data_IF_712118832913
#
_entry.id   IF_712118832913
#
_cell.length_a   1.000
_cell.length_b   1.000
_cell.length_c   1.000
_cell.angle_alpha   90.00
_cell.angle_beta   90.00
_cell.angle_gamma   90.00
#
_symmetry.space_group_name_H-M   'P 1'
#
loop_
_entity.id
_entity.type
_entity.pdbx_description
1 polymer ?
#
# COMPACT_ATOMS: atom_id res chain seq x y z
N UNK A 1 -6.18 -28.25 -18.49
CA UNK A 1 -7.19 -27.07 -18.61
C UNK A 1 -7.33 -26.08 -17.43
N UNK A 2 -7.16 -24.97 -16.74
CA UNK A 2 -7.49 -24.51 -15.99
C UNK A 2 -7.65 -22.91 -15.95
N UNK A 3 -7.72 -21.97 -14.49
CA UNK A 3 -8.01 -20.69 -14.51
C UNK A 3 -6.89 -20.07 -14.00
N UNK A 4 -6.63 -18.59 -14.10
CA UNK A 4 -5.70 -17.85 -13.43
C UNK A 4 -6.57 -16.94 -13.29
N UNK A 5 -6.48 -16.36 -12.20
CA UNK A 5 -7.11 -15.49 -11.73
C UNK A 5 -5.64 -14.18 -11.31
N UNK A 6 -6.17 -13.44 -12.22
CA UNK A 6 -4.97 -12.30 -12.12
C UNK A 6 -5.67 -11.24 -11.45
N UNK A 7 -5.10 -10.76 -10.17
CA UNK A 7 -5.85 -9.78 -9.04
C UNK A 7 -7.40 -10.40 -8.84
N UNK A 8 -7.93 -9.81 -7.75
CA UNK A 8 -9.25 -10.37 -7.28
C UNK A 8 -9.60 -10.14 -6.28
N UNK A 9 -10.71 -10.48 -5.61
CA UNK A 9 -11.46 -10.48 -4.26
C UNK A 9 -10.47 -11.61 -3.23
N UNK A 10 -10.60 -10.47 -2.01
CA UNK A 10 -9.66 -11.98 -1.28
C UNK A 10 -10.95 -12.96 -0.22
N UNK A 11 -11.92 -12.84 -0.79
CA UNK A 11 -12.62 -13.23 0.43
C UNK A 11 -13.95 -14.03 -0.38
N UNK A 12 -13.57 -14.97 -1.73
CA UNK A 12 -14.26 -15.67 -2.01
C UNK A 12 -14.96 -16.84 -1.33
N UNK A 13 -16.18 -17.77 -1.35
CA UNK A 13 -16.14 -18.63 -0.63
C UNK A 13 -16.42 -20.04 -1.23
N UNK A 14 -17.03 -21.39 -1.15
CA UNK A 14 -16.45 -21.81 -1.41
C UNK A 14 -17.90 -22.45 -2.72
N UNK A 15 -18.84 -21.87 -2.32
CA UNK A 15 -19.98 -21.98 -3.30
C UNK A 15 -19.78 -21.22 -4.41
N UNK A 16 -19.42 -20.15 -4.32
CA UNK A 16 -19.00 -18.77 -5.17
C UNK A 16 -17.41 -19.90 -6.40
N UNK A 17 -16.71 -20.22 -5.67
CA UNK A 17 -15.84 -21.20 -7.03
C UNK A 17 -15.89 -22.74 -7.60
N UNK A 18 -17.19 -23.16 -6.75
CA UNK A 18 -18.01 -24.66 -7.00
C UNK A 18 -18.46 -24.35 -8.59
N UNK A 19 -18.77 -23.68 -8.98
CA UNK A 19 -19.20 -23.23 -9.96
C UNK A 19 -17.87 -23.13 -11.40
N UNK A 20 -16.82 -23.08 -10.69
CA UNK A 20 -15.80 -23.40 -11.90
C UNK A 20 -15.25 -25.06 -11.47
N UNK A 21 -15.15 -25.65 -12.84
CA UNK A 21 -15.31 -26.68 -13.53
C UNK A 21 -13.91 -27.44 -13.65
N UNK A 22 -13.09 -27.05 -12.73
CA UNK A 22 -11.62 -26.91 -13.48
C UNK A 22 -11.04 -26.31 -12.35
N UNK A 23 -9.33 -26.67 -12.00
CA UNK A 23 -8.70 -26.21 -11.28
C UNK A 23 -8.25 -24.71 -11.65
N UNK A 24 -8.19 -23.94 -10.23
CA UNK A 24 -7.71 -22.19 -10.60
C UNK A 24 -6.58 -22.36 -9.32
N UNK A 25 -6.09 -20.91 -9.67
CA UNK A 25 -4.81 -20.53 -8.64
C UNK A 25 -5.50 -18.90 -8.98
N UNK A 26 -4.87 -18.57 -7.86
CA UNK A 26 -5.10 -16.79 -7.57
C UNK A 26 -3.53 -16.87 -7.58
N UNK A 27 -3.74 -15.54 -8.25
CA UNK A 27 -2.31 -14.78 -8.43
C UNK A 27 -2.15 -13.65 -8.30
N UNK A 28 -1.24 -12.45 -7.50
CA UNK A 28 -0.95 -11.37 -6.70
C UNK A 28 -2.18 -11.04 -5.81
N UNK A 29 -3.08 -12.53 -5.17
CA UNK A 29 -3.81 -12.07 -4.02
C UNK A 29 -3.88 -13.75 -3.16
N UNK A 30 -4.03 -13.43 -2.04
CA UNK A 30 -4.73 -14.78 -1.03
C UNK A 30 -6.19 -14.46 -0.72
N UNK A 31 -6.69 -15.95 -0.71
CA UNK A 31 -8.20 -15.76 -0.02
C UNK A 31 -8.44 -15.47 1.68
N UNK A 32 -7.78 -14.22 1.95
CA UNK A 32 -7.28 -13.93 3.09
C UNK A 32 -8.26 -13.33 4.01
N UNK A 33 -9.27 -13.33 3.33
CA UNK A 33 -11.14 -12.90 4.53
C UNK A 33 -11.93 -13.83 3.91
N UNK A 34 -11.48 -14.88 3.05
CA UNK A 34 -12.87 -15.80 2.47
C UNK A 34 -12.44 -17.02 3.37
N UNK A 35 -13.53 -18.04 3.03
CA UNK A 35 -13.71 -19.18 3.81
C UNK A 35 -13.27 -20.70 3.05
N UNK A 36 -12.58 -20.12 1.67
CA UNK A 36 -12.25 -21.29 0.87
C UNK A 36 -11.44 -21.83 1.96
N UNK A 37 -11.11 -23.86 2.47
CA UNK A 37 -9.93 -24.58 2.75
C UNK A 37 -8.84 -24.43 2.07
N UNK A 38 -7.34 -23.66 2.87
CA UNK A 38 -6.67 -23.68 2.06
C UNK A 38 -5.89 -24.55 1.26
N UNK A 39 -6.25 -25.60 1.13
CA UNK A 39 -6.03 -26.92 0.11
C UNK A 39 -6.94 -26.81 -1.12
N UNK A 40 -8.08 -26.18 -0.75
CA UNK A 40 -8.85 -26.23 -2.57
C UNK A 40 -8.63 -25.22 -3.34
N UNK A 41 -7.45 -24.78 -3.03
CA UNK A 41 -6.56 -23.73 -4.49
C UNK A 41 -5.19 -23.37 -4.08
N UNK A 42 -4.61 -22.96 -5.18
CA UNK A 42 -3.38 -22.43 -5.04
C UNK A 42 -3.25 -21.08 -4.83
N UNK A 43 -2.02 -19.98 -4.31
CA UNK A 43 -1.95 -19.10 -4.67
C UNK A 43 -0.63 -18.48 -4.56
N UNK A 44 -0.26 -17.26 -5.38
CA UNK A 44 1.09 -16.78 -5.77
C UNK A 44 0.61 -15.47 -5.24
N UNK A 45 1.69 -14.99 -4.35
CA UNK A 45 1.49 -14.01 -4.10
C UNK A 45 2.53 -13.33 -2.97
N UNK A 46 3.01 -11.56 -2.95
CA UNK A 46 3.84 -11.28 -1.61
C UNK A 46 2.47 -11.08 -0.86
N UNK A 47 3.88 -11.01 0.43
CA UNK A 47 3.34 -10.97 2.16
C UNK A 47 2.98 -9.50 2.49
N UNK A 48 1.81 -9.16 1.46
CA UNK A 48 1.72 -7.59 1.80
C UNK A 48 1.91 -7.08 3.05
N UNK A 49 1.28 -7.61 4.13
CA UNK A 49 1.28 -6.93 5.49
C UNK A 49 3.20 -6.84 6.10
N UNK A 50 3.88 -7.89 5.48
CA UNK A 50 5.41 -8.03 6.14
C UNK A 50 6.08 -7.12 5.01
N UNK A 51 5.53 -7.26 3.55
CA UNK A 51 6.62 -5.73 2.96
C UNK A 51 6.21 -4.64 3.15
N UNK A 52 4.86 -4.31 4.07
CA UNK A 52 4.77 -2.91 3.79
C UNK A 52 5.26 -2.63 5.31
N UNK A 53 6.12 -3.89 6.26
CA UNK A 53 5.91 -3.50 7.28
C UNK A 53 7.50 -3.47 7.51
N UNK A 54 8.45 -3.96 6.06
CA UNK A 54 9.55 -3.96 5.67
C UNK A 54 9.82 -2.50 5.49
N UNK A 55 8.92 -2.11 4.83
CA UNK A 55 9.21 -0.41 3.79
C UNK A 55 9.32 0.76 5.34
N UNK A 56 7.91 0.26 6.21
CA UNK A 56 8.33 1.76 7.07
C UNK A 56 9.64 1.54 8.33
N UNK A 57 9.91 -0.06 8.22
CA UNK A 57 10.98 0.13 9.04
C UNK A 57 12.52 0.28 8.67
N UNK A 58 12.84 0.22 7.32
CA UNK A 58 13.33 0.85 6.42
C UNK A 58 13.17 2.78 6.60
N UNK A 59 12.21 3.17 6.62
CA UNK A 59 12.31 4.95 7.02
C UNK A 59 12.70 5.07 8.45
N UNK A 60 12.36 4.01 9.37
CA UNK A 60 12.43 4.07 10.89
C UNK A 60 14.23 3.78 11.19
N UNK A 61 14.85 3.21 10.43
CA UNK A 61 16.31 3.08 10.10
C UNK A 61 16.82 4.29 10.23
N UNK A 62 16.39 4.55 8.69
CA UNK A 62 16.82 6.04 8.41
C UNK A 62 16.73 7.02 9.17
N UNK A 63 15.82 7.21 10.29
CA UNK A 63 15.72 8.19 11.29
C UNK A 63 14.75 8.64 11.17
N UNK A 64 13.53 8.57 10.36
CA UNK A 64 11.89 9.16 10.22
C UNK A 64 11.41 8.53 11.71
N UNK A 65 10.54 9.52 12.08
CA UNK A 65 10.33 8.98 13.66
C UNK A 65 8.21 9.36 13.80
N UNK A 66 7.92 10.54 12.48
CA UNK A 66 6.73 10.81 12.46
C UNK A 66 6.65 10.00 10.86
N UNK A 67 5.66 9.33 10.44
CA UNK A 67 5.77 8.52 9.24
C UNK A 67 4.33 8.92 8.68
N UNK A 68 4.04 9.23 7.81
CA UNK A 68 2.31 9.44 6.86
C UNK A 68 2.12 7.73 6.24
N UNK A 69 0.49 7.53 6.28
CA UNK A 69 0.61 6.57 5.23
C UNK A 69 0.06 6.83 4.35
N UNK A 70 -0.54 6.41 2.92
CA UNK A 70 -1.17 6.99 1.69
C UNK A 70 -1.39 5.69 1.18
N UNK A 71 -2.77 5.26 1.49
CA UNK A 71 -3.57 4.28 1.34
C UNK A 71 -4.72 4.32 0.63
N UNK A 72 -5.43 3.70 0.00
CA UNK A 72 -6.81 3.90 -0.42
C UNK A 72 -7.82 3.35 1.05
N UNK A 73 -8.81 2.86 0.72
CA UNK A 73 -9.76 2.46 2.01
C UNK A 73 -8.93 1.72 2.94
N UNK A 74 -8.62 1.78 4.04
CA UNK A 74 -7.92 0.74 4.74
C UNK A 74 -8.69 -0.21 6.02
N UNK A 75 -10.03 0.05 5.66
CA UNK A 75 -11.04 -0.85 6.28
C UNK A 75 -11.77 -1.97 5.56
N UNK A 76 -11.34 -1.39 3.90
CA UNK A 76 -11.59 -2.78 3.18
C UNK A 76 -10.61 -3.94 2.81
N UNK A 77 -11.65 -5.02 2.85
CA UNK A 77 -10.58 -5.91 2.99
C UNK A 77 -10.08 -7.04 1.47
N UNK A 78 -8.76 -5.84 1.37
CA UNK A 78 -8.06 -5.99 0.24
C UNK A 78 -6.60 -5.82 0.54
N UNK A 79 -5.65 -5.60 -0.04
CA UNK A 79 -4.51 -5.35 -0.20
C UNK A 79 -4.46 -3.78 0.61
N UNK A 80 -4.89 -2.88 0.54
CA UNK A 80 -4.56 -1.50 1.32
C UNK A 80 -5.34 -2.23 2.71
N UNK A 81 -5.74 -2.86 3.17
CA UNK A 81 -5.64 -3.13 4.50
C UNK A 81 -4.61 -3.79 5.50
N UNK A 82 -4.26 -5.01 4.38
CA UNK A 82 -3.10 -5.93 4.98
C UNK A 82 -1.65 -5.09 4.31
N UNK A 83 -1.59 -4.03 4.28
CA UNK A 83 -0.54 -2.98 3.79
C UNK A 83 -0.69 -1.90 4.95
N UNK A 84 -2.03 -1.71 5.23
CA UNK A 84 -1.92 -0.71 6.44
C UNK A 84 -1.68 -1.50 7.58
N UNK A 85 -2.08 -2.78 8.15
CA UNK A 85 -1.86 -4.02 8.75
C UNK A 85 -0.29 -3.58 9.69
N UNK A 86 0.55 -3.59 8.19
CA UNK A 86 1.73 -3.43 8.28
C UNK A 86 2.50 -2.74 8.72
N UNK A 87 2.11 -1.14 8.10
CA UNK A 87 1.78 -0.13 8.54
C UNK A 87 1.94 -0.02 10.60
N UNK A 88 1.00 -0.26 10.79
CA UNK A 88 0.32 -0.18 11.75
C UNK A 88 1.34 -1.18 12.99
N UNK A 89 1.68 -2.44 12.40
CA UNK A 89 2.62 -3.10 13.32
C UNK A 89 3.74 -2.63 13.45
N UNK A 90 4.52 -2.18 12.45
CA UNK A 90 6.15 -1.52 12.45
C UNK A 90 5.92 -0.29 13.74
N UNK A 91 4.73 0.34 13.29
CA UNK A 91 4.72 1.79 14.32
C UNK A 91 4.61 1.60 15.67
N UNK A 92 3.91 0.27 16.49
CA UNK A 92 4.23 -0.43 17.42
C UNK A 92 5.29 -0.91 18.21
N UNK A 93 5.63 -1.68 16.79
CA UNK A 93 6.90 -2.03 17.60
C UNK A 93 8.56 -1.29 17.97
N UNK A 94 8.13 -0.40 17.04
CA UNK A 94 9.38 1.27 16.83
C UNK A 94 9.24 1.96 18.01
N UNK A 95 7.77 1.42 18.61
CA UNK A 95 7.30 2.94 19.50
C UNK A 95 6.91 4.09 19.07
N UNK A 96 6.60 4.27 18.01
CA UNK A 96 5.92 4.91 17.08
C UNK A 96 4.40 5.37 17.39
N UNK A 97 4.21 7.11 17.09
CA UNK A 97 2.72 6.79 17.21
C UNK A 97 1.95 7.21 15.96
N UNK A 98 1.05 6.59 15.76
CA UNK A 98 0.07 6.53 14.73
C UNK A 98 -0.74 8.09 15.36
N UNK A 99 -0.66 8.70 14.08
CA UNK A 99 -1.37 10.15 14.34
C UNK A 99 -2.36 9.81 12.91
N UNK A 100 -3.63 10.42 13.50
CA UNK A 100 -5.15 10.33 12.78
C UNK A 100 -4.90 10.85 11.53
N UNK A 101 -4.12 12.28 11.35
CA UNK A 101 -3.95 13.24 10.66
C UNK A 101 -3.24 12.95 9.67
N UNK A 102 -2.61 11.26 9.67
CA UNK A 102 -1.44 11.05 8.58
C UNK A 102 -1.48 9.97 8.00
N UNK A 103 -3.08 9.49 8.49
CA UNK A 103 -3.40 8.34 7.58
C UNK A 103 -4.28 9.42 6.54
N UNK A 104 -3.49 9.32 5.12
CA UNK A 104 -4.22 9.94 4.26
C UNK A 104 -4.93 8.85 3.00
N UNK A 105 -6.15 8.73 3.12
CA UNK A 105 -7.32 7.99 2.15
C UNK A 105 -7.24 8.51 0.64
N UNK A 106 -7.19 8.08 -0.11
CA UNK A 106 -7.43 8.32 -1.57
C UNK A 106 -8.54 7.13 -1.66
N UNK A 107 -9.53 7.37 -3.19
CA UNK A 107 -10.69 7.10 -3.06
C UNK A 107 -10.15 5.34 -4.07
N UNK A 108 -8.68 5.79 -4.81
CA UNK A 108 -8.64 4.22 -5.10
C UNK A 108 -6.67 4.46 -5.28
N UNK A 109 -6.23 3.94 -6.28
CA UNK A 109 -4.70 3.28 -6.40
C UNK A 109 -4.25 4.21 -7.58
N UNK A 110 -4.61 5.17 -7.81
CA UNK A 110 -4.61 5.96 -9.10
C UNK A 110 -3.91 6.98 -8.80
N UNK A 111 -2.82 7.01 -9.24
CA UNK A 111 -1.94 9.02 -9.37
C UNK A 111 -2.70 10.19 -9.02
N UNK A 112 -3.85 9.90 -10.01
CA UNK A 112 -4.65 11.22 -9.46
C UNK A 112 -5.43 11.36 -8.34
N UNK A 113 -5.94 10.29 -7.87
CA UNK A 113 -6.48 10.65 -6.61
C UNK A 113 -5.52 10.51 -5.47
N UNK A 114 -4.35 9.51 -5.49
CA UNK A 114 -3.44 10.14 -4.24
C UNK A 114 -3.52 11.11 -4.62
N UNK A 115 -2.54 11.62 -5.51
CA UNK A 115 -2.40 13.32 -6.15
C UNK A 115 -3.13 14.25 -4.79
N UNK A 116 -4.59 14.42 -5.06
CA UNK A 116 -5.50 14.64 -4.67
C UNK A 116 -5.72 14.52 -2.91
N UNK A 117 -5.52 13.17 -2.46
CA UNK A 117 -5.19 13.30 -1.33
C UNK A 117 -4.32 14.06 -0.19
N UNK A 118 -3.29 13.90 -1.10
CA UNK A 118 -2.05 14.15 -0.36
C UNK A 118 -2.05 16.07 -0.09
N UNK A 119 -2.45 16.36 -1.45
CA UNK A 119 -2.97 17.72 -1.55
C UNK A 119 -3.78 18.14 -0.61
N UNK A 120 -4.84 17.45 -0.20
CA UNK A 120 -5.67 18.15 0.73
C UNK A 120 -4.86 17.61 2.19
N UNK A 121 -4.03 16.58 2.63
CA UNK A 121 -3.44 16.62 3.35
C UNK A 121 -2.14 17.60 4.14
N UNK A 122 -1.98 18.58 2.75
CA UNK A 122 -0.97 19.74 2.93
C UNK A 122 -1.37 20.56 2.68
N UNK A 123 -2.85 21.08 3.49
CA UNK A 123 -3.71 22.35 3.03
C UNK A 123 -3.15 22.84 4.92
N UNK A 124 -2.91 21.52 5.38
CA UNK A 124 -2.90 21.59 6.86
C UNK A 124 -1.46 21.58 7.35
N UNK A 125 -1.10 21.69 8.46
CA UNK A 125 0.75 21.70 8.86
C UNK A 125 0.81 20.31 9.12
N UNK A 126 2.16 19.83 8.07
CA UNK A 126 2.46 18.39 8.38
C UNK A 126 3.80 18.44 8.97
N UNK A 127 3.85 17.48 9.74
CA UNK A 127 5.35 17.64 10.15
C UNK A 127 5.50 16.34 10.10
N UNK A 128 4.92 14.94 9.33
CA UNK A 128 5.72 14.01 9.16
C UNK A 128 6.91 13.99 8.25
N UNK A 129 7.78 13.49 8.20
CA UNK A 129 8.71 13.44 7.15
C UNK A 129 9.71 12.84 6.24
N UNK A 130 8.39 11.42 6.43
CA UNK A 130 8.45 10.56 5.73
C UNK A 130 6.17 10.10 4.83
N UNK A 131 6.79 9.26 3.67
CA UNK A 131 5.57 9.18 3.18
C UNK A 131 5.51 7.79 3.02
N UNK A 132 5.09 6.46 3.76
CA UNK A 132 4.79 5.21 3.14
C UNK A 132 3.80 5.14 2.07
N UNK A 133 3.52 5.26 0.72
CA UNK A 133 2.90 4.58 0.03
C UNK A 133 2.71 3.57 -0.24
N UNK A 134 1.34 2.68 -0.06
CA UNK A 134 1.02 1.23 -0.09
C UNK A 134 1.00 0.76 -2.01
N UNK A 135 1.15 1.83 -3.03
CA UNK A 135 1.71 1.23 -4.24
C UNK A 135 2.26 2.81 -4.65
N UNK A 136 3.33 1.91 -5.83
CA UNK A 136 3.92 3.04 -6.74
C UNK A 136 3.40 4.08 -7.44
N UNK A 137 2.44 4.09 -7.76
CA UNK A 137 1.45 4.97 -8.64
C UNK A 137 0.84 5.87 -7.71
N UNK A 138 0.78 5.59 -6.18
CA UNK A 138 0.16 6.63 -5.42
C UNK A 138 1.49 7.41 -4.66
N UNK A 139 2.44 6.72 -4.73
CA UNK A 139 3.71 7.47 -4.42
C UNK A 139 3.87 8.35 -5.62
N UNK A 140 3.70 8.38 -6.74
CA UNK A 140 4.13 9.29 -7.69
C UNK A 140 3.40 10.15 -7.73
N UNK A 141 1.79 10.19 -7.25
CA UNK A 141 0.58 10.94 -7.17
C UNK A 141 1.49 12.01 -5.71
N UNK A 142 2.02 11.57 -5.14
CA UNK A 142 2.09 11.51 -3.47
C UNK A 142 3.68 12.77 -4.00
N UNK A 143 4.47 12.68 -4.19
CA UNK A 143 5.79 13.20 -4.88
C UNK A 143 5.53 14.31 -5.56
N UNK A 144 4.59 14.03 -6.32
CA UNK A 144 4.17 15.59 -6.94
C UNK A 144 3.25 16.19 -6.24
N UNK A 145 2.94 16.16 -5.47
CA UNK A 145 1.26 17.22 -4.35
C UNK A 145 2.64 17.90 -3.39
N UNK A 146 3.82 16.91 -3.07
CA UNK A 146 5.09 17.17 -1.96
C UNK A 146 5.75 18.46 -2.42
N UNK A 147 5.78 17.88 -3.67
CA UNK A 147 6.93 19.23 -4.92
C UNK A 147 5.88 20.33 -4.55
N UNK A 148 4.71 20.55 -5.84
CA UNK A 148 3.62 21.64 -5.59
C UNK A 148 3.61 22.17 -4.57
N UNK A 149 4.10 21.44 -3.41
CA UNK A 149 3.49 22.56 -1.62
C UNK A 149 4.83 22.66 -1.37
N UNK A 150 6.05 22.64 -2.11
CA UNK A 150 7.23 23.43 -1.85
C UNK A 150 8.32 22.53 -1.25
N UNK A 151 7.66 21.18 -1.40
CA UNK A 151 8.48 20.15 -0.15
C UNK A 151 9.16 19.30 -0.81
N UNK A 152 10.81 19.38 -1.11
CA UNK A 152 11.51 18.73 -1.51
C UNK A 152 11.84 17.10 -1.39
N UNK A 153 11.68 16.02 -2.13
CA UNK A 153 11.89 14.59 -2.24
C UNK A 153 13.17 14.97 -2.21
N UNK A 154 14.10 13.78 -1.80
CA UNK A 154 13.83 13.04 -0.29
C UNK A 154 14.07 14.19 0.71
N UNK A 155 14.37 15.17 0.85
CA UNK A 155 15.39 15.96 1.68
C UNK A 155 14.30 16.32 2.53
N UNK A 156 13.05 17.05 2.03
CA UNK A 156 12.11 17.64 3.26
C UNK A 156 11.28 16.59 3.80
N UNK A 157 10.96 15.55 2.74
CA UNK A 157 10.21 14.30 2.94
C UNK A 157 10.33 13.41 2.31
N UNK A 158 10.94 12.06 2.73
CA UNK A 158 11.06 10.85 1.89
C UNK A 158 9.97 10.08 1.75
N UNK A 159 10.20 9.40 0.89
CA UNK A 159 8.82 8.45 -0.01
C UNK A 159 9.57 7.22 -0.28
N UNK A 160 8.90 6.34 0.09
CA UNK A 160 9.02 4.81 -0.11
C UNK A 160 7.82 4.08 -0.31
N UNK A 161 7.19 3.26 -1.30
CA UNK A 161 6.65 2.53 -2.07
C UNK A 161 6.71 1.05 -2.20
N UNK A 162 5.24 0.23 -2.26
CA UNK A 162 5.93 -1.18 -2.56
C UNK A 162 5.09 -1.57 -4.39
N UNK A 163 5.81 -2.42 -5.06
CA UNK A 163 5.48 -2.62 -6.21
C UNK A 163 6.73 -2.79 -7.50
N UNK A 164 7.69 -1.56 -7.24
CA UNK A 164 8.78 -1.31 -8.41
C UNK A 164 8.33 -1.58 -9.90
N UNK A 165 7.36 -0.67 -10.47
CA UNK A 165 6.89 -0.75 -11.76
C UNK A 165 8.04 0.17 -12.30
N UNK A 166 8.26 0.23 -13.66
CA UNK A 166 9.28 0.40 -14.57
C UNK A 166 9.11 2.04 -14.54
N UNK A 167 8.02 2.64 -14.46
CA UNK A 167 8.04 3.90 -14.57
C UNK A 167 8.62 5.01 -13.70
N UNK A 168 8.59 4.07 -12.48
CA UNK A 168 9.29 4.13 -11.01
C UNK A 168 10.64 5.05 -11.16
N UNK A 169 11.46 4.26 -12.41
CA UNK A 169 12.98 4.44 -12.60
C UNK A 169 13.22 5.69 -13.71
N UNK A 170 12.06 6.13 -13.59
CA UNK A 170 11.98 7.21 -14.73
C UNK A 170 11.25 8.81 -14.29
N UNK A 171 10.87 8.65 -13.05
CA UNK A 171 10.22 10.22 -12.38
C UNK A 171 11.89 10.71 -12.07
N UNK A 172 11.70 12.06 -11.32
CA UNK A 172 12.85 12.35 -10.42
C UNK A 172 11.97 13.07 -9.96
N UNK A 173 12.88 12.74 -8.58
CA UNK A 173 13.72 11.88 -8.15
C UNK A 173 12.85 10.38 -8.59
N UNK A 174 13.93 9.51 -8.81
CA UNK A 174 13.37 8.02 -8.77
C UNK A 174 13.11 7.29 -7.41
N UNK A 175 11.45 6.90 -7.63
CA UNK A 175 11.34 5.94 -6.14
C UNK A 175 11.52 4.71 -5.97
N UNK A 176 11.89 4.80 -4.75
CA UNK A 176 12.66 3.13 -4.48
C UNK A 176 12.16 2.71 -3.52
#
# INVERSE_FOLDING_TARGET
RGIIFLGGRSDYSPEEVALLSVPYICCSYTNSYGTLPPDSYSSVSIADEQEAYRAVKELYESGHRRIAVLTADPDDSSISQLRYLGYQRALRDFGLTEHPEDLICASDFTIANAYAAMQKRLRSPADFTAVFAIADDMAIGAMRALRESGRSVPSDCSVIAIDGISVSEYIHPMLT
#
